data_IF_568839930546
#
_entry.id   IF_568839930546
#
_cell.length_a   1.000
_cell.length_b   1.000
_cell.length_c   1.000
_cell.angle_alpha   90.00
_cell.angle_beta   90.00
_cell.angle_gamma   90.00
#
_symmetry.space_group_name_H-M   'P 1'
#
loop_
_entity.id
_entity.type
_entity.pdbx_description
1 polymer ?
#
# COMPACT_ATOMS: atom_id res chain seq x y z
N UNK A 1 41.50 -44.11 34.44
CA UNK A 1 40.74 -45.86 34.94
C UNK A 1 39.81 -45.74 35.29
N UNK A 2 38.42 -46.03 34.65
CA UNK A 2 38.15 -46.87 33.75
C UNK A 2 36.25 -46.75 32.94
N UNK A 3 36.00 -46.76 31.79
CA UNK A 3 34.90 -47.46 31.65
C UNK A 3 34.64 -48.87 31.58
N UNK A 4 33.30 -49.01 31.78
CA UNK A 4 32.56 -50.02 30.33
C UNK A 4 31.65 -49.62 30.08
N UNK A 5 30.79 -49.08 29.34
CA UNK A 5 30.18 -49.81 27.55
C UNK A 5 29.28 -50.65 27.87
N UNK A 6 27.96 -50.14 27.73
CA UNK A 6 26.90 -51.24 26.82
C UNK A 6 26.05 -50.41 25.64
N UNK A 7 25.71 -51.25 24.83
CA UNK A 7 25.37 -51.03 23.46
C UNK A 7 24.37 -51.15 23.49
N UNK A 8 23.73 -50.28 22.52
CA UNK A 8 22.28 -50.99 21.66
C UNK A 8 21.39 -52.06 21.74
N UNK A 9 20.27 -52.10 21.71
CA UNK A 9 19.64 -52.54 20.54
C UNK A 9 17.97 -52.09 20.43
N UNK A 10 17.78 -51.76 19.05
CA UNK A 10 16.54 -51.64 18.61
C UNK A 10 15.81 -52.82 18.63
N UNK A 11 13.90 -51.92 18.46
CA UNK A 11 12.84 -52.64 17.97
C UNK A 11 11.60 -51.95 18.03
N UNK A 12 11.46 -50.98 16.82
CA UNK A 12 10.09 -50.70 16.23
C UNK A 12 9.26 -52.05 16.07
N UNK A 13 7.93 -51.96 16.48
CA UNK A 13 6.84 -51.81 15.74
C UNK A 13 5.81 -52.16 16.39
N UNK A 14 4.69 -51.79 16.15
CA UNK A 14 3.02 -52.02 15.56
C UNK A 14 2.34 -51.97 17.40
N UNK A 15 1.68 -50.91 17.24
CA UNK A 15 -0.16 -51.02 17.72
C UNK A 15 -0.82 -50.53 16.67
N UNK A 16 -1.33 -52.03 16.31
CA UNK A 16 -2.47 -50.96 14.88
C UNK A 16 -3.99 -50.62 15.97
N UNK A 17 -4.49 -49.66 15.39
CA UNK A 17 -5.35 -49.10 15.53
C UNK A 17 -6.28 -49.05 14.24
N UNK A 18 -7.65 -49.33 14.22
CA UNK A 18 -8.19 -49.83 12.80
C UNK A 18 -8.82 -48.47 12.59
N UNK A 19 -8.50 -48.27 11.18
CA UNK A 19 -9.40 -47.58 10.15
C UNK A 19 -10.60 -48.17 10.56
N UNK A 20 -11.81 -47.05 11.10
CA UNK A 20 -13.20 -46.94 10.66
C UNK A 20 -13.11 -45.94 9.11
N UNK A 21 -13.70 -46.66 8.19
CA UNK A 21 -14.01 -45.44 6.76
C UNK A 21 -15.66 -45.33 7.52
N UNK A 22 -15.84 -43.63 7.07
CA UNK A 22 -16.88 -43.67 7.38
C UNK A 22 -17.27 -42.78 5.96
N UNK A 23 -18.27 -43.66 5.33
CA UNK A 23 -18.48 -43.04 4.18
C UNK A 23 -19.32 -41.70 4.03
N UNK A 24 -18.63 -41.37 2.87
CA UNK A 24 -19.24 -39.40 2.66
C UNK A 24 -20.75 -39.75 2.02
N UNK A 25 -21.74 -39.63 2.61
CA UNK A 25 -22.88 -39.22 2.23
C UNK A 25 -23.17 -37.63 2.04
N UNK A 26 -23.50 -37.53 1.26
CA UNK A 26 -23.67 -35.76 0.76
C UNK A 26 -25.32 -34.90 1.34
N UNK A 27 -24.81 -34.50 2.30
CA UNK A 27 -25.93 -33.83 3.04
C UNK A 27 -26.12 -32.44 2.20
N UNK A 28 -27.97 -32.91 1.78
CA UNK A 28 -28.42 -31.83 0.84
C UNK A 28 -28.71 -30.49 1.89
N UNK A 29 -27.42 -29.52 2.41
CA UNK A 29 -27.96 -28.46 2.86
C UNK A 29 -26.66 -27.63 3.25
N UNK A 30 -26.28 -27.45 2.19
CA UNK A 30 -24.81 -26.56 1.72
C UNK A 30 -25.78 -25.20 0.98
N UNK A 31 -25.67 -24.31 1.35
CA UNK A 31 -26.26 -22.72 1.31
C UNK A 31 -25.37 -22.66 0.23
N UNK A 32 -26.50 -22.39 -1.54
CA UNK A 32 -25.17 -21.96 -2.15
C UNK A 32 -24.50 -21.01 -1.98
N UNK A 33 -22.88 -21.03 -2.13
CA UNK A 33 -22.29 -19.88 -2.35
C UNK A 33 -22.99 -18.91 -3.06
N UNK A 34 -23.26 -17.90 -2.12
CA UNK A 34 -23.48 -16.52 -2.43
C UNK A 34 -23.19 -16.00 -4.00
N UNK A 35 -23.95 -16.82 -4.99
CA UNK A 35 -23.92 -16.11 -6.13
C UNK A 35 -23.58 -14.60 -5.98
N UNK A 36 -22.52 -13.77 -6.42
CA UNK A 36 -22.80 -12.32 -6.30
C UNK A 36 -23.90 -12.25 -7.28
N UNK A 37 -25.52 -11.54 -6.49
CA UNK A 37 -26.55 -11.59 -7.39
C UNK A 37 -25.89 -9.55 -8.34
N UNK A 38 -25.68 -9.54 -9.24
CA UNK A 38 -25.81 -8.51 -10.28
C UNK A 38 -27.18 -8.20 -10.30
N UNK A 39 -27.56 -7.86 -8.96
CA UNK A 39 -29.02 -7.17 -8.69
C UNK A 39 -28.52 -6.10 -10.26
N UNK A 40 -29.64 -5.87 -11.43
CA UNK A 40 -29.82 -4.65 -11.80
C UNK A 40 -29.69 -3.70 -11.63
N UNK A 41 -28.52 -3.11 -11.04
CA UNK A 41 -28.00 -1.98 -10.27
C UNK A 41 -28.03 -0.34 -11.06
N UNK A 42 -28.97 -0.66 -11.73
CA UNK A 42 -29.36 0.21 -13.31
C UNK A 42 -29.46 1.71 -12.52
N UNK A 43 -29.94 2.05 -11.64
CA UNK A 43 -31.18 3.06 -10.63
C UNK A 43 -30.54 3.64 -9.30
N UNK A 44 -29.42 2.55 -8.28
CA UNK A 44 -29.53 3.15 -7.27
C UNK A 44 -28.22 3.76 -7.17
N UNK A 45 -28.13 4.99 -6.37
CA UNK A 45 -27.09 5.92 -6.10
C UNK A 45 -26.81 5.95 -4.55
N UNK A 46 -24.89 5.67 -4.92
CA UNK A 46 -24.53 5.37 -3.52
C UNK A 46 -24.35 6.85 -2.97
N UNK A 47 -24.73 7.00 -1.71
CA UNK A 47 -25.06 8.45 -1.09
C UNK A 47 -23.99 8.52 0.19
N UNK A 48 -23.91 7.11 0.62
CA UNK A 48 -22.62 7.20 1.80
C UNK A 48 -21.68 5.61 1.82
N UNK A 49 -20.47 6.05 1.92
CA UNK A 49 -19.26 5.07 2.33
C UNK A 49 -18.81 5.26 3.80
N UNK A 50 -18.77 4.62 4.37
CA UNK A 50 -18.10 4.40 5.93
C UNK A 50 -17.49 3.31 6.00
N UNK A 51 -16.17 3.77 6.62
CA UNK A 51 -15.11 2.60 6.71
C UNK A 51 -14.96 2.12 8.61
N UNK A 52 -15.41 0.83 8.89
CA UNK A 52 -14.88 0.38 10.16
C UNK A 52 -13.29 0.86 10.70
N UNK A 53 -13.72 1.14 12.09
CA UNK A 53 -12.58 1.94 12.69
C UNK A 53 -11.36 0.61 13.06
N UNK A 54 -11.10 -0.51 12.37
CA UNK A 54 -10.39 -1.14 12.77
C UNK A 54 -8.91 -0.72 13.33
N UNK A 55 -8.29 -1.37 14.60
CA UNK A 55 -6.97 -1.19 14.53
C UNK A 55 -6.05 -1.60 13.61
N UNK A 56 -4.98 -0.94 12.82
CA UNK A 56 -4.13 -1.51 12.13
C UNK A 56 -3.15 -2.48 12.25
N UNK A 57 -2.65 -3.08 11.01
CA UNK A 57 -1.64 -4.45 11.45
C UNK A 57 -0.51 -4.05 12.02
N UNK A 58 -0.13 -3.63 12.37
CA UNK A 58 1.14 -2.63 13.04
C UNK A 58 1.02 -2.61 13.97
N UNK A 59 1.82 -4.12 14.81
CA UNK A 59 2.02 -3.43 16.61
C UNK A 59 2.54 -3.09 17.00
N UNK A 60 2.21 -2.29 18.37
CA UNK A 60 3.26 -2.08 19.18
C UNK A 60 3.21 0.11 18.57
N UNK A 61 2.67 0.50 17.75
CA UNK A 61 2.61 2.06 17.75
C UNK A 61 2.45 2.57 19.06
N UNK A 62 3.14 3.41 19.25
CA UNK A 62 2.81 4.58 20.36
C UNK A 62 1.44 5.09 20.05
N UNK A 63 0.99 5.79 21.60
CA UNK A 63 -0.74 6.16 21.15
C UNK A 63 -0.79 7.40 20.63
N UNK A 64 0.84 8.09 20.79
CA UNK A 64 0.99 9.68 19.87
C UNK A 64 1.44 9.77 18.62
N UNK A 65 1.39 8.58 17.80
CA UNK A 65 1.92 8.51 16.30
C UNK A 65 1.14 9.05 15.70
N UNK A 66 1.61 9.99 14.53
CA UNK A 66 0.84 10.65 13.40
C UNK A 66 0.43 9.92 12.26
N UNK A 67 -1.06 9.56 12.31
CA UNK A 67 -1.59 8.58 11.69
C UNK A 67 -2.25 9.57 10.17
N UNK A 68 -1.95 9.44 9.18
CA UNK A 68 -1.76 9.83 8.02
C UNK A 68 -3.27 8.98 6.90
N UNK A 69 -4.37 9.29 7.60
CA UNK A 69 -5.26 8.22 6.29
C UNK A 69 -5.49 9.13 4.73
N UNK A 70 -5.03 8.26 3.98
CA UNK A 70 -5.01 8.73 2.77
C UNK A 70 -6.19 8.20 2.06
N UNK A 71 -7.71 9.08 1.31
CA UNK A 71 -8.36 8.44 0.67
C UNK A 71 -8.47 9.26 -0.74
N UNK A 72 -9.75 8.75 -1.32
CA UNK A 72 -9.53 9.25 -2.89
C UNK A 72 -9.78 10.89 -2.84
N UNK A 73 -10.72 11.30 -1.88
CA UNK A 73 -10.18 13.13 -2.47
C UNK A 73 -9.30 13.53 -1.58
N UNK A 74 -8.36 12.76 -0.74
CA UNK A 74 -7.04 13.14 -0.36
C UNK A 74 -5.98 13.49 -1.03
N UNK A 75 -5.84 15.50 -0.70
CA UNK A 75 -4.68 15.69 -1.46
C UNK A 75 -3.56 15.93 -1.62
N UNK A 76 -2.51 15.20 -2.13
CA UNK A 76 -1.21 14.46 -2.00
C UNK A 76 -0.48 15.84 -1.27
N UNK A 77 -0.68 16.95 -1.88
CA UNK A 77 0.41 18.39 -1.56
C UNK A 77 0.04 18.44 0.42
N UNK A 78 -1.19 18.48 0.28
CA UNK A 78 -1.24 18.75 1.64
C UNK A 78 -0.79 17.97 3.21
N UNK A 79 -1.06 16.49 2.45
CA UNK A 79 -0.33 15.23 3.25
C UNK A 79 0.75 15.37 3.38
N UNK A 80 1.89 15.62 2.38
CA UNK A 80 3.20 15.66 2.31
C UNK A 80 3.49 16.82 2.75
N UNK A 81 3.13 18.27 2.74
CA UNK A 81 3.29 19.13 3.69
C UNK A 81 3.42 19.08 4.97
N UNK A 82 2.11 18.73 5.41
CA UNK A 82 2.31 18.36 7.13
C UNK A 82 3.12 16.95 7.87
N UNK A 83 3.04 16.00 6.72
CA UNK A 83 4.25 14.85 7.13
C UNK A 83 5.52 15.32 7.08
N UNK A 84 5.83 16.28 6.52
CA UNK A 84 7.59 16.74 6.24
C UNK A 84 7.29 17.86 6.86
N UNK A 85 6.68 18.58 7.07
CA UNK A 85 6.91 19.70 8.04
C UNK A 85 7.25 19.34 9.99
N UNK A 86 6.03 18.28 10.45
CA UNK A 86 6.37 17.33 11.33
C UNK A 86 7.48 16.04 11.88
N UNK A 87 7.90 15.89 10.14
CA UNK A 87 8.93 15.09 10.08
C UNK A 87 10.42 15.57 10.26
N UNK A 88 10.43 16.91 9.81
CA UNK A 88 12.02 17.11 9.78
C UNK A 88 12.14 18.71 10.60
N UNK A 89 11.09 18.48 11.65
CA UNK A 89 10.86 19.88 12.43
C UNK A 89 11.62 20.49 12.24
N UNK A 90 11.59 22.05 11.10
CA UNK A 90 11.12 22.91 10.65
C UNK A 90 9.81 23.71 11.07
N UNK A 91 9.97 24.88 11.34
CA UNK A 91 9.08 25.98 12.41
C UNK A 91 8.16 24.98 13.22
N UNK A 92 6.98 25.68 13.20
CA UNK A 92 6.16 25.41 14.26
C UNK A 92 5.45 23.46 14.37
N UNK A 93 5.96 22.89 13.84
CA UNK A 93 6.18 21.54 13.53
C UNK A 93 6.16 20.66 14.61
N UNK A 94 7.08 21.51 15.19
CA UNK A 94 7.69 20.22 17.07
C UNK A 94 6.65 20.14 17.95
N UNK A 95 6.50 18.52 18.48
CA UNK A 95 5.54 18.62 19.74
C UNK A 95 5.78 19.49 20.88
N UNK A 96 5.22 19.69 21.81
CA UNK A 96 4.98 20.31 23.09
C UNK A 96 6.16 20.43 23.72
N UNK A 97 7.31 19.50 23.42
CA UNK A 97 8.69 19.38 23.94
C UNK A 97 9.60 19.52 22.43
N UNK A 98 9.43 20.45 21.78
CA UNK A 98 10.67 21.16 20.74
C UNK A 98 11.28 19.55 20.39
N UNK A 99 10.94 18.60 19.93
CA UNK A 99 11.46 17.50 18.83
C UNK A 99 10.44 17.12 17.82
N UNK A 100 11.15 16.52 16.87
CA UNK A 100 9.97 16.17 15.68
C UNK A 100 10.30 14.88 15.75
N UNK A 101 8.97 14.51 14.68
CA UNK A 101 8.28 13.24 15.06
C UNK A 101 9.67 12.25 13.92
N UNK A 102 9.53 10.72 15.51
CA UNK A 102 10.35 9.88 14.50
C UNK A 102 9.77 8.94 13.66
N UNK A 103 8.61 8.66 13.98
CA UNK A 103 7.75 8.21 12.92
C UNK A 103 6.88 8.82 12.63
N UNK A 104 5.41 7.66 11.50
CA UNK A 104 4.49 7.91 10.86
C UNK A 104 3.96 7.13 10.42
N UNK A 105 2.51 7.07 10.62
CA UNK A 105 1.61 6.07 9.57
C UNK A 105 0.78 6.35 8.62
N UNK A 106 1.19 5.67 7.51
CA UNK A 106 0.29 5.70 6.08
C UNK A 106 -1.04 4.76 5.72
N UNK A 107 -1.69 5.20 6.24
CA UNK A 107 -3.27 3.72 5.49
C UNK A 107 -3.85 4.73 4.52
N UNK A 108 -4.35 3.78 3.38
CA UNK A 108 -5.36 3.44 2.46
C UNK A 108 -6.27 2.21 2.40
N UNK A 109 -7.21 2.60 1.63
CA UNK A 109 -8.04 1.37 1.35
C UNK A 109 -8.44 1.75 -0.29
N UNK A 110 -9.00 0.84 -1.24
CA UNK A 110 -9.58 0.57 -2.31
C UNK A 110 -8.81 1.71 -3.16
N UNK A 111 -9.13 2.50 -3.78
CA UNK A 111 -8.99 3.38 -4.72
C UNK A 111 -7.51 4.92 -4.20
N UNK A 112 -7.99 4.86 -2.39
CA UNK A 112 -6.44 5.15 -2.39
C UNK A 112 -5.10 4.63 -1.74
N UNK A 113 -5.08 3.46 -2.16
CA UNK A 113 -3.95 2.65 -1.95
C UNK A 113 -2.95 3.39 -2.72
N UNK A 114 -3.31 3.25 -4.10
CA UNK A 114 -1.89 3.85 -4.86
C UNK A 114 -1.50 5.29 -4.30
N UNK A 115 -2.39 5.84 -4.13
CA UNK A 115 -2.02 7.82 -3.49
C UNK A 115 -1.07 7.39 -2.22
N UNK A 116 -1.23 6.36 -1.50
CA UNK A 116 -0.94 6.07 -0.17
C UNK A 116 0.65 5.43 -0.56
N UNK A 117 1.06 4.86 -1.30
CA UNK A 117 2.33 4.53 -1.84
C UNK A 117 2.70 5.85 -2.35
N UNK A 118 2.25 6.25 -3.25
CA UNK A 118 2.69 7.60 -3.90
C UNK A 118 3.21 8.87 -2.87
N UNK A 119 2.56 8.66 -1.87
CA UNK A 119 2.71 9.92 -0.52
C UNK A 119 3.94 9.39 0.36
N UNK A 120 3.92 8.12 0.57
CA UNK A 120 5.23 7.27 1.09
C UNK A 120 6.55 7.57 0.18
N UNK A 121 6.60 7.20 -1.12
CA UNK A 121 7.71 7.38 -1.99
C UNK A 121 7.87 8.36 -1.83
N UNK A 122 6.82 9.82 -2.17
CA UNK A 122 7.31 10.78 -2.08
C UNK A 122 8.56 11.55 -0.75
N UNK A 123 7.62 11.19 0.15
CA UNK A 123 8.73 11.32 1.73
C UNK A 123 9.41 11.22 1.96
N UNK A 124 9.94 9.59 1.55
CA UNK A 124 11.03 9.07 1.63
C UNK A 124 12.15 9.93 0.94
N UNK A 125 11.54 10.22 -0.22
CA UNK A 125 12.68 10.94 -0.78
C UNK A 125 12.99 12.61 0.25
N UNK A 126 12.50 13.11 0.62
CA UNK A 126 12.39 14.48 1.25
C UNK A 126 12.98 14.10 2.23
N UNK A 127 12.43 13.13 3.25
CA UNK A 127 13.02 13.25 4.63
C UNK A 127 14.45 12.72 4.48
N UNK A 128 14.68 11.48 3.79
CA UNK A 128 15.84 10.65 3.83
C UNK A 128 15.68 9.60 5.38
N UNK A 129 16.63 8.57 4.59
CA UNK A 129 17.21 7.58 5.76
C UNK A 129 15.61 7.10 6.52
N UNK A 130 14.74 6.77 5.81
CA UNK A 130 13.71 6.17 6.97
C UNK A 130 13.42 4.96 6.33
N UNK A 131 13.51 3.66 7.36
CA UNK A 131 12.83 2.71 7.62
C UNK A 131 11.03 2.69 7.16
N UNK A 132 11.07 1.41 6.70
CA UNK A 132 9.59 1.11 6.33
C UNK A 132 9.32 -0.35 6.85
N UNK A 133 7.56 -0.43 7.35
CA UNK A 133 7.10 -2.06 7.41
C UNK A 133 5.62 -1.19 6.60
N UNK A 134 5.47 -2.22 5.69
CA UNK A 134 4.16 -2.60 5.16
C UNK A 134 3.68 -3.83 5.08
N UNK A 135 2.11 -3.31 5.75
CA UNK A 135 1.08 -4.23 5.62
C UNK A 135 0.19 -4.37 5.13
N UNK A 136 -0.33 -5.58 4.02
CA UNK A 136 -1.65 -5.80 3.20
C UNK A 136 -2.42 -6.11 4.01
N UNK A 137 -3.83 -6.10 4.22
CA UNK A 137 -5.14 -6.42 4.71
C UNK A 137 -6.06 -5.69 4.09
N UNK A 138 -7.30 -6.29 4.98
CA UNK A 138 -8.81 -5.98 3.94
C UNK A 138 -9.26 -5.02 5.06
N UNK A 139 -10.67 -4.54 4.66
CA UNK A 139 -11.35 -3.45 5.42
C UNK A 139 -12.31 -4.01 4.98
N UNK A 140 -13.48 -4.07 6.18
CA UNK A 140 -15.04 -3.76 5.80
C UNK A 140 -15.39 -2.50 5.40
N UNK A 141 -16.17 -2.06 4.47
CA UNK A 141 -16.96 -1.32 4.35
C UNK A 141 -18.33 -1.05 4.02
N UNK A 142 -18.86 -0.05 4.39
CA UNK A 142 -20.47 -0.02 4.64
C UNK A 142 -20.60 0.77 3.38
N UNK A 143 -21.53 0.02 2.12
CA UNK A 143 -22.03 1.33 1.51
C UNK A 143 -23.59 1.59 1.62
N UNK A 144 -23.71 2.63 1.82
CA UNK A 144 -25.56 2.67 1.49
C UNK A 144 -26.03 3.83 0.42
N UNK A 145 -26.85 2.85 -0.20
CA UNK A 145 -27.63 3.17 -1.38
C UNK A 145 -28.72 3.30 -0.81
N UNK A 146 -29.41 5.04 -2.08
CA UNK A 146 -31.00 4.97 -1.85
C UNK A 146 -31.52 4.56 -3.30
N UNK A 147 -32.56 4.30 -2.70
CA UNK A 147 -33.44 3.68 -4.48
C UNK A 147 -33.84 5.05 -4.74
N UNK A 148 -33.79 5.19 -6.49
CA UNK A 148 -34.44 6.34 -6.96
C UNK A 148 -36.17 6.70 -6.45
N UNK A 149 -36.84 5.51 -6.30
CA UNK A 149 -38.17 5.74 -5.98
C UNK A 149 -38.44 6.50 -4.60
N UNK A 150 -39.25 7.53 -4.38
CA UNK A 150 -39.61 8.48 -3.45
C UNK A 150 -40.48 7.32 -2.37
N UNK A 151 -39.60 7.18 -1.13
CA UNK A 151 -40.19 6.49 -0.17
C UNK A 151 -39.93 5.13 0.02
N UNK A 152 -39.11 4.38 -1.19
CA UNK A 152 -38.13 3.31 -0.88
C UNK A 152 -37.38 3.07 -0.66
N UNK A 153 -37.38 2.09 0.18
CA UNK A 153 -35.92 1.60 1.45
C UNK A 153 -34.41 1.84 0.73
N UNK A 154 -33.83 2.62 1.38
CA UNK A 154 -32.43 2.28 0.68
C UNK A 154 -31.63 0.95 0.79
N UNK A 155 -30.30 0.64 0.43
CA UNK A 155 -29.65 -1.17 0.65
C UNK A 155 -28.43 -0.05 1.03
N UNK A 156 -28.12 -1.24 2.23
CA UNK A 156 -26.95 -1.10 3.08
C UNK A 156 -26.31 -2.15 2.55
N UNK A 157 -24.86 -2.55 1.74
CA UNK A 157 -23.77 -3.24 1.27
C UNK A 157 -22.70 -3.18 2.37
N UNK A 158 -22.38 -4.46 2.84
CA UNK A 158 -20.87 -4.44 3.45
C UNK A 158 -20.19 -5.12 2.36
N UNK A 159 -19.13 -4.36 2.30
CA UNK A 159 -17.69 -5.32 1.16
C UNK A 159 -16.80 -4.84 1.75
N UNK A 160 -15.94 -6.03 1.22
CA UNK A 160 -14.36 -6.26 1.72
C UNK A 160 -13.58 -5.58 0.76
N UNK A 161 -12.55 -4.70 1.35
CA UNK A 161 -11.76 -4.12 0.00
C UNK A 161 -10.66 -4.08 0.64
N UNK A 162 -9.39 -4.27 0.12
CA UNK A 162 -8.48 -4.19 0.21
C UNK A 162 -7.43 -2.80 0.45
N UNK A 163 -6.47 -2.95 1.86
CA UNK A 163 -5.95 -1.61 2.31
C UNK A 163 -4.37 -1.85 2.44
N UNK A 164 -3.53 -0.75 2.90
CA UNK A 164 -2.03 -1.07 3.03
C UNK A 164 -2.44 -0.27 4.11
N UNK A 165 -1.44 -0.52 4.98
CA UNK A 165 -0.70 0.42 5.86
C UNK A 165 0.68 0.29 6.06
N UNK A 166 1.37 1.60 6.38
CA UNK A 166 2.89 1.72 5.72
C UNK A 166 3.41 2.75 7.36
N UNK A 167 3.88 2.12 8.29
CA UNK A 167 5.19 2.74 8.69
C UNK A 167 6.05 2.98 8.44
N UNK A 168 6.77 4.63 8.36
CA UNK A 168 8.00 4.99 8.19
C UNK A 168 8.43 5.56 9.63
N UNK A 169 9.88 5.07 9.72
CA UNK A 169 10.70 5.46 11.05
C UNK A 169 12.13 5.87 10.62
N UNK A 170 12.32 7.16 11.35
CA UNK A 170 13.89 7.73 11.54
C UNK A 170 14.95 6.52 12.88
N UNK A 171 14.44 5.55 13.24
CA UNK A 171 14.80 5.16 14.39
C UNK A 171 14.45 3.45 13.27
N UNK A 172 15.70 2.44 13.95
CA UNK A 172 16.01 0.56 12.97
C UNK A 172 14.10 0.23 13.45
N UNK A 173 13.58 -0.78 12.75
CA UNK A 173 12.69 -1.36 12.63
C UNK A 173 13.37 -2.75 12.72
N UNK A 174 12.91 -3.72 13.15
CA UNK A 174 13.05 -5.30 12.94
C UNK A 174 13.11 -5.60 11.20
N UNK A 175 14.63 -6.03 11.23
CA UNK A 175 14.31 -6.20 10.09
C UNK A 175 13.83 -7.71 9.44
N UNK A 176 13.10 -8.67 10.28
CA UNK A 176 12.69 -10.23 10.16
C UNK A 176 11.18 -9.32 9.84
N UNK A 177 11.17 -8.32 10.23
CA UNK A 177 9.29 -8.04 10.05
C UNK A 177 8.87 -8.22 8.88
N UNK A 178 8.03 -9.24 8.65
CA UNK A 178 7.40 -9.25 6.76
C UNK A 178 6.97 -7.83 6.40
N UNK A 179 7.52 -7.73 5.18
CA UNK A 179 7.22 -6.00 4.76
C UNK A 179 8.56 -4.78 5.33
N UNK A 180 9.06 -5.40 5.90
CA UNK A 180 10.28 -4.14 6.01
C UNK A 180 11.09 -3.65 4.75
N UNK A 181 11.60 -3.04 4.37
CA UNK A 181 12.29 -2.22 3.79
C UNK A 181 13.28 -1.19 4.60
N UNK A 182 14.47 -1.38 4.45
CA UNK A 182 15.64 -0.93 4.64
C UNK A 182 15.59 0.58 4.19
N UNK A 183 16.27 2.09 4.73
CA UNK A 183 16.55 3.33 3.75
C UNK A 183 16.92 3.10 2.61
N UNK A 184 16.57 4.10 2.21
CA UNK A 184 17.32 3.78 0.58
C UNK A 184 18.75 4.92 0.45
N UNK A 185 19.87 4.53 0.10
CA UNK A 185 20.68 5.21 -0.02
C UNK A 185 21.02 5.71 -1.17
N UNK A 186 20.58 7.22 -1.31
CA UNK A 186 20.56 8.35 -2.40
C UNK A 186 22.03 8.10 -2.90
N UNK A 187 22.38 7.09 -4.16
CA UNK A 187 23.46 6.99 -4.73
C UNK A 187 23.44 8.15 -5.49
N UNK A 188 24.61 9.51 -5.19
CA UNK A 188 24.88 10.70 -5.41
C UNK A 188 25.20 10.66 -6.88
N UNK A 189 24.32 10.81 -8.14
CA UNK A 189 24.80 11.13 -9.57
C UNK A 189 26.49 10.95 -9.67
N UNK A 190 27.07 10.30 -9.86
CA UNK A 190 28.37 10.10 -9.78
C UNK A 190 28.66 10.71 -11.51
N UNK A 191 29.41 11.74 -11.84
CA UNK A 191 29.08 12.25 -13.20
C UNK A 191 29.28 11.57 -14.58
N UNK A 192 29.90 10.57 -14.04
CA UNK A 192 30.04 9.54 -15.35
C UNK A 192 28.48 8.72 -16.35
N UNK A 193 27.60 9.17 -15.15
CA UNK A 193 26.06 9.22 -15.47
C UNK A 193 25.54 10.05 -16.67
N UNK A 194 26.38 11.21 -16.55
CA UNK A 194 25.65 12.69 -17.82
C UNK A 194 26.81 12.10 -18.92
N UNK A 195 27.54 11.71 -19.00
CA UNK A 195 28.25 11.15 -20.61
C UNK A 195 27.82 10.49 -21.19
N UNK A 196 27.13 9.16 -20.28
CA UNK A 196 26.15 8.55 -21.29
C UNK A 196 24.84 8.93 -21.68
N UNK A 197 24.17 9.72 -21.26
CA UNK A 197 23.18 10.38 -21.65
C UNK A 197 23.47 11.42 -23.12
N UNK A 198 24.58 11.88 -23.42
CA UNK A 198 24.74 12.84 -24.50
C UNK A 198 24.91 12.31 -25.97
N UNK A 199 25.45 10.39 -25.83
CA UNK A 199 25.91 10.29 -27.06
C UNK A 199 24.28 9.33 -28.11
N UNK A 200 23.30 9.58 -27.28
CA UNK A 200 22.03 9.00 -28.19
C UNK A 200 21.28 10.40 -28.92
N UNK A 201 21.84 11.09 -29.99
CA UNK A 201 21.60 11.97 -30.74
C UNK A 201 21.98 11.67 -32.28
N UNK A 202 21.81 10.93 -33.04
CA UNK A 202 21.52 11.02 -34.74
C UNK A 202 21.89 12.76 -35.34
N UNK A 203 22.88 12.55 -35.64
CA UNK A 203 23.49 14.07 -36.42
C UNK A 203 22.54 13.80 -37.74
N UNK A 204 21.45 14.91 -37.89
CA UNK A 204 20.89 15.35 -39.03
C UNK A 204 21.82 16.71 -39.36
N UNK A 205 22.65 16.32 -40.77
CA UNK A 205 22.94 17.46 -40.99
C UNK A 205 22.57 18.85 -41.57
N UNK A 206 23.41 20.21 -42.00
CA UNK A 206 22.77 21.30 -42.09
C UNK A 206 22.64 21.64 -44.02
N UNK A 207 21.78 21.39 -44.25
CA UNK A 207 21.77 21.65 -46.51
C UNK A 207 21.45 23.55 -46.15
N UNK A 208 22.15 23.98 -46.68
CA UNK A 208 21.60 25.31 -47.40
C UNK A 208 21.37 25.73 -48.65
N UNK A 209 20.24 26.83 -48.46
CA UNK A 209 19.87 27.54 -50.05
C UNK A 209 18.97 27.13 -51.10
N UNK A 210 17.88 27.63 -51.03
CA UNK A 210 17.70 28.78 -51.68
C UNK A 210 16.47 29.54 -51.67
N UNK A 211 16.37 30.81 -51.36
CA UNK A 211 15.31 31.83 -51.35
C UNK A 211 15.04 31.91 -53.36
N UNK A 212 13.63 31.85 -53.44
CA UNK A 212 13.50 32.06 -54.77
C UNK A 212 12.06 32.74 -54.65
N UNK A 213 12.25 34.34 -54.88
CA UNK A 213 11.14 35.41 -55.08
C UNK A 213 10.50 35.04 -56.64
N UNK A 214 9.23 34.70 -56.64
CA UNK A 214 8.21 34.73 -57.99
C UNK A 214 7.24 36.00 -57.81
N UNK A 215 7.52 36.94 -58.19
CA UNK A 215 6.78 37.95 -58.64
C UNK A 215 5.75 37.63 -59.81
N UNK A 216 4.49 37.26 -60.87
CA UNK A 216 3.81 37.77 -61.58
C UNK A 216 2.58 37.89 -61.13
N UNK A 217 1.62 38.67 -61.35
CA UNK A 217 0.50 39.29 -62.20
C UNK A 217 -0.43 39.07 -62.55
N UNK A 218 -1.51 39.91 -61.90
CA UNK A 218 -3.14 39.31 -61.93
C UNK A 218 -3.22 39.31 -63.82
N UNK A 219 -4.54 39.27 -63.85
CA UNK A 219 -5.52 39.22 -64.74
C UNK A 219 -7.03 39.08 -63.90
#
# INVERSE_FOLDING_TARGET
>A
MSEPRGQMQSSNATSSSLMEQQSASPDPDVPPSSSSSKLGQSNFRRVSRTEDSSPYPIPGLAADILHMRVKEGSKIRNLLRFATARMEGEGEGKDSNGTSLRQVVFTGSGRGVTKTITCVEILKRKVGELHQVSKLYYKTVNEVWESPQQGAPGITMQRTVPAICILLSKDPLDPQEPGYQPPQTQSVPTEDAERRRGLIRPAHSPSSQHTAKRVCLGD
#
